data_IF_757425105957
#
_entry.id   IF_757425105957
#
_cell.length_a   1.000
_cell.length_b   1.000
_cell.length_c   1.000
_cell.angle_alpha   90.00
_cell.angle_beta   90.00
_cell.angle_gamma   90.00
#
_symmetry.space_group_name_H-M   'P 1'
#
loop_
_entity.id
_entity.type
_entity.pdbx_description
1 polymer ?
#
# COMPACT_ATOMS: atom_id res chain seq x y z
N UNK A 1 0.77 10.82 22.87
CA UNK A 1 1.35 9.66 23.75
C UNK A 1 2.07 8.74 22.33
N UNK A 2 2.34 7.91 22.96
CA UNK A 2 2.96 6.96 22.30
C UNK A 2 2.59 6.25 21.91
N UNK A 3 2.12 5.06 20.43
CA UNK A 3 1.54 4.17 19.79
C UNK A 3 1.38 3.14 20.99
N UNK A 4 0.06 2.86 21.67
CA UNK A 4 0.03 1.60 22.23
C UNK A 4 0.24 0.05 21.38
N UNK A 5 1.28 -0.52 22.13
CA UNK A 5 1.56 -1.99 21.45
C UNK A 5 1.13 -2.85 21.83
N UNK A 6 1.22 -4.33 21.94
CA UNK A 6 0.95 -5.43 22.61
C UNK A 6 1.77 -5.56 23.93
N UNK A 7 2.45 -4.76 23.89
CA UNK A 7 3.36 -4.86 25.62
C UNK A 7 2.71 -4.25 26.41
N UNK A 8 1.55 -3.41 26.32
CA UNK A 8 0.58 -2.53 26.74
C UNK A 8 -0.26 -3.31 27.56
N UNK A 9 -0.29 -4.48 27.18
CA UNK A 9 -1.83 -5.65 27.28
C UNK A 9 -0.86 -6.26 29.21
N UNK A 10 0.65 -6.32 29.09
CA UNK A 10 0.75 -7.39 30.42
C UNK A 10 0.74 -8.81 30.19
N UNK A 11 0.29 -9.10 30.73
CA UNK A 11 -0.41 -10.85 30.56
C UNK A 11 -0.72 -11.12 29.76
N UNK A 12 -1.08 -12.16 28.48
CA UNK A 12 -2.22 -11.99 27.83
C UNK A 12 -2.69 -13.91 27.91
N UNK A 13 -2.12 -14.50 28.74
CA UNK A 13 -2.76 -15.84 29.23
C UNK A 13 -4.03 -15.78 29.64
N UNK A 14 -4.79 -16.48 28.89
CA UNK A 14 -6.57 -16.57 28.78
C UNK A 14 -7.24 -15.85 28.57
N UNK A 15 -6.39 -14.30 27.99
CA UNK A 15 -7.33 -13.41 27.50
C UNK A 15 -8.04 -13.51 26.20
N UNK A 16 -9.07 -13.33 25.90
CA UNK A 16 -9.36 -13.45 24.41
C UNK A 16 -9.71 -11.88 23.63
N UNK A 17 -9.01 -12.32 22.70
CA UNK A 17 -8.09 -10.98 21.93
C UNK A 17 -9.04 -10.96 20.61
N UNK A 18 -9.24 -9.72 19.90
CA UNK A 18 -10.25 -9.54 19.01
C UNK A 18 -8.97 -8.68 18.02
N UNK A 19 -8.58 -9.71 16.70
CA UNK A 19 -7.66 -9.19 15.63
C UNK A 19 -8.22 -8.68 14.70
N UNK A 20 -8.19 -7.30 14.53
CA UNK A 20 -8.62 -6.83 13.18
C UNK A 20 -7.59 -6.67 12.08
N UNK A 21 -7.00 -7.59 11.52
CA UNK A 21 -6.24 -8.26 10.35
C UNK A 21 -6.53 -7.08 8.57
N UNK A 22 -5.85 -7.01 8.16
CA UNK A 22 -5.94 -6.88 6.42
C UNK A 22 -6.27 -8.11 5.53
N UNK A 23 -7.38 -8.42 5.83
CA UNK A 23 -7.17 -10.42 5.02
C UNK A 23 -7.68 -10.17 3.68
N UNK A 24 -7.79 -8.82 2.76
CA UNK A 24 -8.55 -8.31 1.54
C UNK A 24 -7.46 -9.13 1.05
N UNK A 25 -7.48 -10.27 0.33
CA UNK A 25 -6.64 -11.00 -0.26
C UNK A 25 -7.43 -10.78 -2.24
N UNK A 26 -6.55 -11.03 -3.02
CA UNK A 26 -7.14 -11.43 -4.43
C UNK A 26 -8.03 -12.65 -4.59
N UNK A 27 -9.04 -13.50 -4.89
CA UNK A 27 -9.90 -14.81 -4.82
C UNK A 27 -9.76 -14.61 -6.73
N UNK A 28 -9.43 -15.75 -6.98
CA UNK A 28 -9.68 -16.29 -8.62
C UNK A 28 -10.48 -17.35 -8.18
N UNK A 29 -11.96 -17.84 -8.47
CA UNK A 29 -12.90 -18.91 -8.80
C UNK A 29 -12.77 -19.32 -7.46
N UNK A 30 -12.39 -18.41 -6.15
CA UNK A 30 -12.79 -18.69 -5.16
C UNK A 30 -11.46 -19.40 -4.60
N UNK A 31 -10.72 -19.12 -4.92
CA UNK A 31 -9.37 -19.63 -4.24
C UNK A 31 -8.38 -18.36 -4.53
N UNK A 32 -7.44 -18.44 -3.33
CA UNK A 32 -6.37 -17.47 -2.95
C UNK A 32 -5.88 -17.45 -4.03
N UNK A 33 -5.37 -16.12 -4.74
CA UNK A 33 -4.07 -16.33 -5.70
C UNK A 33 -3.02 -15.67 -5.23
N UNK A 34 -2.93 -14.73 -4.30
CA UNK A 34 -1.54 -13.89 -3.37
C UNK A 34 -2.51 -13.86 -1.68
N UNK A 35 -1.60 -14.75 -1.19
CA UNK A 35 -1.56 -14.96 0.96
C UNK A 35 -1.09 -14.12 1.34
N UNK A 36 -0.10 -13.06 0.87
CA UNK A 36 1.17 -12.32 1.43
C UNK A 36 0.39 -11.48 2.80
N UNK A 37 -0.59 -10.94 2.13
CA UNK A 37 -1.61 -10.04 3.32
C UNK A 37 -2.55 -11.40 4.63
N UNK A 38 -2.24 -12.12 4.97
CA UNK A 38 -2.58 -13.46 5.26
C UNK A 38 -1.32 -13.74 6.32
N UNK A 39 -0.39 -14.30 5.47
CA UNK A 39 1.18 -13.85 5.96
C UNK A 39 1.47 -13.24 6.36
N UNK A 40 1.25 -11.95 6.16
CA UNK A 40 1.48 -10.53 6.98
C UNK A 40 0.86 -10.60 8.58
N UNK A 41 -0.37 -11.47 8.56
CA UNK A 41 -0.69 -11.18 10.29
C UNK A 41 -0.30 -12.28 11.19
N UNK A 42 0.14 -12.77 10.49
CA UNK A 42 0.94 -14.25 11.30
C UNK A 42 1.73 -13.62 12.35
N UNK A 43 2.75 -12.90 12.70
CA UNK A 43 3.58 -12.57 13.45
C UNK A 43 2.92 -12.45 15.09
N UNK A 44 2.13 -11.41 14.54
CA UNK A 44 1.02 -10.95 15.63
C UNK A 44 -0.11 -12.03 16.29
N UNK A 45 -0.51 -12.81 15.44
CA UNK A 45 -1.43 -13.65 15.77
C UNK A 45 -0.80 -15.17 16.20
N UNK A 46 0.77 -15.35 15.80
CA UNK A 46 1.33 -16.19 17.00
C UNK A 46 1.90 -15.49 17.93
N UNK A 47 2.15 -14.82 18.43
CA UNK A 47 2.23 -13.97 19.78
C UNK A 47 1.47 -14.14 20.59
N UNK A 48 0.27 -13.82 20.46
CA UNK A 48 -1.26 -13.82 21.40
C UNK A 48 -1.26 -15.23 20.99
N UNK A 49 -1.26 -16.45 20.36
CA UNK A 49 -1.65 -17.82 20.77
C UNK A 49 -0.14 -18.04 21.76
N UNK A 50 1.07 -17.98 21.43
CA UNK A 50 1.82 -18.38 22.17
C UNK A 50 2.05 -17.68 23.90
N UNK A 51 1.32 -16.74 24.10
CA UNK A 51 0.89 -16.59 25.08
C UNK A 51 0.16 -17.20 25.79
N UNK A 52 -0.77 -17.96 24.76
CA UNK A 52 -2.15 -18.47 25.96
C UNK A 52 -3.25 -17.94 25.65
N UNK A 53 -3.64 -16.68 24.96
CA UNK A 53 -4.50 -16.12 24.29
C UNK A 53 -5.20 -16.95 23.31
N UNK A 54 -6.41 -16.60 23.24
CA UNK A 54 -7.54 -16.97 22.22
C UNK A 54 -8.03 -15.37 21.48
N UNK A 55 -7.98 -16.00 20.05
CA UNK A 55 -7.78 -14.86 19.14
C UNK A 55 -8.92 -15.05 18.52
N UNK A 56 -9.88 -14.05 17.99
CA UNK A 56 -10.85 -14.34 17.04
C UNK A 56 -10.71 -12.68 16.26
N UNK A 57 -10.27 -13.46 14.84
CA UNK A 57 -9.80 -12.31 13.69
C UNK A 57 -11.28 -12.25 13.03
N UNK A 58 -10.85 -10.82 12.27
CA UNK A 58 -12.23 -10.17 12.19
C UNK A 58 -11.72 -9.43 10.73
N UNK A 59 -12.03 -9.62 9.84
CA UNK A 59 -11.68 -8.75 8.55
C UNK A 59 -12.54 -8.36 7.46
N UNK A 60 -12.47 -7.39 6.68
CA UNK A 60 -13.29 -7.27 5.42
C UNK A 60 -12.58 -8.42 3.98
N UNK A 61 -13.43 -8.26 3.22
CA UNK A 61 -12.72 -8.89 2.04
C UNK A 61 -13.66 -7.70 0.67
N UNK A 62 -12.93 -7.19 -0.34
CA UNK A 62 -13.61 -6.75 -1.47
C UNK A 62 -14.50 -5.79 -0.79
N UNK A 63 -15.73 -5.55 -1.73
CA UNK A 63 -16.73 -4.37 -1.57
C UNK A 63 -18.35 -4.76 -1.75
N UNK A 64 -18.75 -5.43 -0.72
CA UNK A 64 -19.79 -6.07 -0.42
C UNK A 64 -20.86 -4.92 -0.35
N UNK A 65 -20.61 -3.96 -0.51
CA UNK A 65 -21.81 -2.62 -0.24
C UNK A 65 -22.79 -2.85 0.85
N UNK A 66 -22.16 -3.99 1.85
CA UNK A 66 -23.31 -4.10 3.14
C UNK A 66 -24.45 -4.92 2.81
N UNK A 67 -23.80 -5.96 1.85
CA UNK A 67 -25.32 -7.16 1.92
C UNK A 67 -24.04 -8.57 1.71
N UNK A 68 -25.00 -9.54 2.04
CA UNK A 68 -23.78 -10.83 2.21
C UNK A 68 -23.61 -11.11 0.81
N UNK A 69 -22.85 -11.65 0.44
CA UNK A 69 -22.53 -12.28 -0.87
C UNK A 69 -21.04 -13.21 -1.16
N UNK A 70 -21.81 -14.29 -1.32
CA UNK A 70 -20.12 -15.45 -0.93
C UNK A 70 -19.16 -15.26 -1.95
N UNK A 71 -19.09 -14.25 -2.62
CA UNK A 71 -17.63 -13.95 -3.75
C UNK A 71 -16.85 -13.36 -2.67
N UNK A 72 -17.45 -12.78 -1.41
CA UNK A 72 -16.37 -11.78 -0.63
C UNK A 72 -16.60 -12.39 0.56
N UNK A 73 -16.90 -13.69 0.71
CA UNK A 73 -16.91 -14.66 2.57
C UNK A 73 -15.73 -14.84 2.26
N UNK A 74 -15.18 -14.42 4.14
CA UNK A 74 -13.67 -14.92 4.34
C UNK A 74 -13.63 -16.51 4.45
N UNK A 75 -14.32 -17.36 4.09
CA UNK A 75 -14.06 -18.83 4.45
C UNK A 75 -12.59 -19.20 3.65
N UNK A 76 -12.24 -18.69 2.63
CA UNK A 76 -11.03 -19.58 1.90
C UNK A 76 -10.25 -19.20 2.40
N UNK A 77 -10.17 -17.61 2.87
CA UNK A 77 -9.23 -17.09 4.27
C UNK A 77 -9.08 -17.43 5.22
N UNK A 78 -9.96 -18.05 6.29
CA UNK A 78 -9.79 -18.44 7.50
C UNK A 78 -9.51 -20.25 7.09
N UNK A 79 -9.69 -20.76 6.41
CA UNK A 79 -9.02 -22.19 5.84
C UNK A 79 -7.63 -21.78 5.39
N UNK A 80 -7.56 -20.98 4.83
CA UNK A 80 -5.83 -20.79 4.57
C UNK A 80 -4.69 -19.94 6.02
N UNK A 81 -5.92 -19.43 6.90
CA UNK A 81 -5.03 -18.71 8.16
C UNK A 81 -4.62 -20.25 8.63
N UNK A 82 -5.91 -21.33 9.05
CA UNK A 82 -5.44 -22.26 9.66
C UNK A 82 -3.90 -23.17 9.17
N UNK A 83 -3.97 -23.25 8.11
CA UNK A 83 -2.68 -23.85 7.07
C UNK A 83 -1.61 -23.64 7.43
N UNK A 84 -1.52 -22.09 7.71
CA UNK A 84 -0.44 -21.09 7.70
C UNK A 84 0.02 -21.49 9.32
N UNK A 85 -1.29 -21.18 10.32
CA UNK A 85 -0.57 -21.48 11.54
C UNK A 85 0.02 -22.64 12.42
N UNK A 86 -0.19 -23.92 11.24
CA UNK A 86 -0.44 -25.47 11.67
C UNK A 86 -1.66 -25.75 12.78
N UNK A 87 -2.69 -24.84 12.90
CA UNK A 87 -4.00 -24.93 13.66
C UNK A 87 -5.40 -24.59 13.45
N UNK A 88 -6.10 -25.39 14.07
CA UNK A 88 -7.61 -25.51 13.37
C UNK A 88 -8.01 -23.67 13.75
N UNK A 89 -8.15 -22.86 12.46
CA UNK A 89 -9.22 -21.38 12.56
C UNK A 89 -10.50 -21.90 11.83
N UNK A 90 -11.60 -22.21 13.27
CA UNK A 90 -13.47 -21.88 12.95
C UNK A 90 -13.35 -21.24 12.04
N UNK A 91 -13.88 -21.25 11.39
CA UNK A 91 -14.96 -20.06 10.35
C UNK A 91 -16.53 -20.09 11.37
N UNK A 92 -16.80 -18.74 11.01
CA UNK A 92 -17.94 -18.62 11.75
C UNK A 92 -18.94 -17.93 10.58
N UNK A 93 -19.98 -18.43 10.05
CA UNK A 93 -20.59 -17.91 8.87
C UNK A 93 -21.99 -17.11 9.73
N UNK A 94 -22.45 -16.29 8.99
CA UNK A 94 -23.48 -15.18 9.28
C UNK A 94 -23.18 -14.05 9.62
N UNK A 95 -24.38 -13.31 9.86
CA UNK A 95 -23.26 -12.11 10.68
C UNK A 95 -22.56 -11.96 11.93
N UNK A 96 -21.69 -10.84 11.40
CA UNK A 96 -20.53 -11.28 12.38
C UNK A 96 -20.79 -10.04 13.80
N UNK A 97 -21.92 -9.71 13.78
CA UNK A 97 -22.77 -9.00 15.12
C UNK A 97 -23.37 -9.95 15.70
N UNK A 98 -24.03 -11.00 15.39
CA UNK A 98 -24.86 -11.92 15.60
C UNK A 98 -24.23 -13.61 16.39
N UNK A 99 -22.94 -13.36 15.53
CA UNK A 99 -21.81 -14.39 15.86
C UNK A 99 -21.75 -15.16 17.33
N UNK A 100 -22.11 -16.23 17.70
CA UNK A 100 -21.40 -16.48 19.12
C UNK A 100 -19.71 -16.30 19.10
N UNK A 101 -19.64 -16.22 20.52
CA UNK A 101 -18.09 -16.07 20.76
C UNK A 101 -17.38 -17.51 20.74
N UNK A 102 -16.35 -17.69 19.87
CA UNK A 102 -15.54 -18.84 19.46
C UNK A 102 -15.11 -19.40 20.32
N UNK A 103 -14.93 -20.69 20.99
CA UNK A 103 -14.45 -21.56 21.91
C UNK A 103 -13.25 -21.91 21.71
N UNK A 104 -12.78 -21.93 20.15
CA UNK A 104 -11.23 -22.33 20.02
C UNK A 104 -10.29 -21.01 20.37
N UNK A 105 -9.36 -21.79 20.05
CA UNK A 105 -7.92 -20.90 19.90
C UNK A 105 -8.11 -19.84 18.68
N UNK A 106 -8.14 -20.29 17.23
CA UNK A 106 -8.52 -19.20 16.68
C UNK A 106 -10.09 -19.23 16.17
N UNK A 107 -10.63 -18.46 16.13
CA UNK A 107 -12.21 -18.00 15.37
C UNK A 107 -12.10 -17.04 13.79
N UNK A 108 -12.32 -17.06 13.21
CA UNK A 108 -12.55 -15.74 12.27
C UNK A 108 -13.99 -15.98 11.81
N UNK A 109 -14.49 -14.45 12.03
CA UNK A 109 -15.82 -14.00 11.71
C UNK A 109 -16.23 -14.14 10.11
N UNK A 110 -16.85 -13.71 9.35
CA UNK A 110 -17.38 -13.78 8.56
C UNK A 110 -16.94 -12.05 8.22
N UNK A 111 -17.15 -11.72 6.68
CA UNK A 111 -16.62 -10.35 5.93
C UNK A 111 -17.83 -8.99 7.24
N UNK A 112 -16.60 -8.56 7.45
CA UNK A 112 -17.57 -7.17 8.44
C UNK A 112 -18.36 -6.46 7.43
N UNK A 113 -17.74 -6.04 5.99
CA UNK A 113 -18.43 -5.35 5.01
C UNK A 113 -19.74 -5.97 4.69
N UNK A 114 -20.37 -6.90 5.16
CA UNK A 114 -21.61 -7.26 4.89
C UNK A 114 -22.46 -6.95 5.65
N UNK A 115 -22.16 -6.23 6.99
CA UNK A 115 -22.79 -5.58 7.72
C UNK A 115 -22.57 -3.67 7.38
N UNK A 116 -23.43 -3.13 7.27
CA UNK A 116 -23.99 -1.93 6.68
C UNK A 116 -23.20 -0.75 8.10
N UNK A 117 -23.66 -1.13 8.82
CA UNK A 117 -22.86 0.08 9.90
C UNK A 117 -20.98 -0.49 9.97
N UNK A 118 -20.46 -0.88 9.68
CA UNK A 118 -19.06 -0.60 9.45
C UNK A 118 -18.35 0.06 8.67
N UNK A 119 -18.86 0.58 7.64
CA UNK A 119 -18.96 1.62 6.95
C UNK A 119 -20.10 2.67 6.76
N UNK A 120 -20.92 3.07 7.92
CA UNK A 120 -21.44 3.86 8.24
C UNK A 120 -21.32 5.60 8.30
N UNK A 121 -21.79 6.51 8.12
CA UNK A 121 -21.81 8.06 8.07
C UNK A 121 -22.34 8.52 9.68
N UNK A 122 -23.24 7.57 9.92
CA UNK A 122 -23.02 7.61 11.41
C UNK A 122 -22.75 6.94 12.63
N UNK A 123 -22.16 8.19 13.65
CA UNK A 123 -21.14 7.45 14.63
C UNK A 123 -22.10 6.41 15.71
N UNK A 124 -22.90 6.38 15.98
CA UNK A 124 -23.92 5.91 16.62
C UNK A 124 -24.12 4.53 16.08
N UNK A 125 -23.65 4.22 15.01
CA UNK A 125 -24.47 2.87 14.10
C UNK A 125 -23.29 2.19 14.08
N UNK A 126 -21.82 3.05 13.98
CA UNK A 126 -20.60 2.31 13.82
C UNK A 126 -20.23 1.75 15.81
N UNK A 127 -21.00 2.56 16.54
CA UNK A 127 -20.80 2.65 17.75
C UNK A 127 -21.59 0.98 18.38
N UNK A 128 -22.74 0.81 17.59
CA UNK A 128 -23.27 -0.27 17.63
C UNK A 128 -22.81 -1.46 17.40
N UNK A 129 -21.95 -1.93 16.13
CA UNK A 129 -21.57 -2.16 15.46
C UNK A 129 -20.12 -3.36 16.15
N UNK A 130 -19.32 -1.76 16.76
CA UNK A 130 -17.86 -2.03 17.73
C UNK A 130 -18.54 -2.75 18.91
N UNK A 131 -19.77 -2.70 19.84
CA UNK A 131 -19.81 -3.05 20.79
C UNK A 131 -20.76 -4.80 20.79
N UNK A 132 -20.94 -4.85 19.65
CA UNK A 132 -21.37 -6.18 18.92
C UNK A 132 -19.93 -7.03 18.80
N UNK A 133 -19.13 -6.57 18.27
CA UNK A 133 -17.80 -7.52 18.15
C UNK A 133 -17.17 -7.72 19.73
N UNK A 134 -17.45 -6.23 20.29
CA UNK A 134 -16.44 -6.08 21.17
C UNK A 134 -17.22 -7.64 21.96
N UNK A 135 -18.36 -8.30 21.87
CA UNK A 135 -18.58 -9.67 22.87
C UNK A 135 -17.86 -10.51 22.67
N UNK A 136 -16.50 -10.90 21.45
CA UNK A 136 -16.01 -11.62 21.49
C UNK A 136 -14.43 -11.26 22.04
N UNK A 137 -14.01 -10.63 22.76
CA UNK A 137 -13.08 -10.17 23.47
C UNK A 137 -13.09 -9.68 24.90
N UNK A 138 -12.34 -9.48 25.29
CA UNK A 138 -11.61 -8.97 26.09
C UNK A 138 -10.98 -7.62 25.94
N UNK A 139 -9.91 -7.62 24.94
CA UNK A 139 -8.95 -6.58 24.08
C UNK A 139 -9.09 -6.71 22.69
N UNK A 140 -8.31 -5.59 22.13
CA UNK A 140 -8.49 -5.28 21.02
C UNK A 140 -7.31 -5.09 20.19
N UNK A 141 -6.79 -5.80 19.21
CA UNK A 141 -5.61 -5.28 18.84
C UNK A 141 -5.52 -5.18 16.81
N UNK A 142 -5.64 -3.85 16.82
CA UNK A 142 -5.70 -3.47 15.32
C UNK A 142 -4.13 -3.99 14.91
N UNK A 143 -4.29 -4.63 13.58
CA UNK A 143 -3.28 -5.54 12.32
C UNK A 143 -3.29 -5.01 11.46
N UNK A 144 -4.21 -4.37 11.03
CA UNK A 144 -4.27 -3.74 9.90
C UNK A 144 -3.98 -2.86 9.44
N UNK A 145 -2.64 -2.08 8.86
CA UNK A 145 -2.27 -0.82 8.67
C UNK A 145 -3.27 -0.18 7.06
N UNK A 146 -3.46 -1.12 6.49
CA UNK A 146 -4.26 -1.00 4.85
C UNK A 146 -5.45 -0.40 5.55
N UNK A 147 -6.02 -0.70 6.67
CA UNK A 147 -7.18 0.04 7.02
C UNK A 147 -7.58 1.47 7.68
N UNK A 148 -6.11 1.24 8.30
CA UNK A 148 -6.06 2.64 9.63
C UNK A 148 -6.60 4.04 9.30
N UNK A 149 -6.61 4.61 7.94
CA UNK A 149 -7.01 6.07 7.16
C UNK A 149 -8.18 5.81 7.05
N UNK A 150 -9.00 4.88 7.77
CA UNK A 150 -10.67 5.14 7.64
C UNK A 150 -11.42 5.50 9.01
N UNK A 151 -12.60 6.20 9.09
CA UNK A 151 -13.31 5.90 10.85
C UNK A 151 -14.09 4.57 10.42
N UNK A 152 -14.07 3.55 10.49
CA UNK A 152 -14.84 2.34 10.68
C UNK A 152 -14.86 1.90 11.91
N UNK A 153 -16.53 1.14 11.91
CA UNK A 153 -16.31 0.39 13.14
C UNK A 153 -15.26 -0.37 13.70
N UNK A 154 -14.90 -1.32 13.09
CA UNK A 154 -13.62 -2.31 13.67
C UNK A 154 -12.39 -1.61 13.76
N UNK A 155 -11.79 -0.86 13.42
CA UNK A 155 -11.11 0.31 13.27
C UNK A 155 -11.13 1.35 14.15
N UNK A 156 -12.07 2.16 14.16
CA UNK A 156 -11.43 3.19 15.24
C UNK A 156 -13.05 3.04 16.31
N UNK A 157 -13.98 2.99 16.62
CA UNK A 157 -14.92 2.48 17.48
C UNK A 157 -14.84 1.51 18.30
N UNK A 158 -14.34 0.26 18.08
CA UNK A 158 -14.15 -0.74 18.74
C UNK A 158 -12.66 -0.39 19.52
N UNK A 159 -11.99 0.00 18.83
CA UNK A 159 -10.44 0.41 19.98
C UNK A 159 -10.78 1.66 20.80
N UNK A 160 -12.04 2.02 20.90
CA UNK A 160 -12.59 2.69 22.05
C UNK A 160 -13.43 2.06 23.28
N UNK A 161 -13.63 1.36 22.55
CA UNK A 161 -14.85 0.08 23.49
C UNK A 161 -13.98 -1.02 24.43
N UNK A 162 -12.99 -1.34 23.72
CA UNK A 162 -12.14 -2.33 24.09
C UNK A 162 -10.67 -0.91 24.49
N UNK A 163 -9.72 -2.38 25.41
CA UNK A 163 -8.65 -1.99 25.97
C UNK A 163 -8.00 -2.40 24.44
N UNK A 164 -6.88 -1.28 23.92
CA UNK A 164 -6.34 -1.29 22.57
C UNK A 164 -5.11 -1.39 22.11
N UNK A 165 -4.68 -2.33 21.73
CA UNK A 165 -3.07 -1.79 20.79
C UNK A 165 -2.96 -2.34 19.31
N UNK A 166 -1.96 -1.81 18.70
CA UNK A 166 -1.65 -2.25 17.81
C UNK A 166 -0.89 -3.18 17.37
N UNK A 167 -1.39 -4.26 17.06
CA UNK A 167 -0.13 -5.50 16.83
C UNK A 167 1.06 -5.14 15.64
N UNK A 168 1.55 -6.76 15.91
CA UNK A 168 3.34 -6.23 15.14
C UNK A 168 2.91 -5.54 13.72
N UNK A 169 2.27 -6.01 12.85
CA UNK A 169 2.09 -5.30 11.28
C UNK A 169 1.96 -3.80 11.47
N UNK A 170 1.51 -3.06 11.97
CA UNK A 170 0.91 -1.73 12.20
C UNK A 170 2.33 -1.23 13.01
N UNK A 171 2.51 -1.96 13.89
CA UNK A 171 4.04 -0.98 14.92
C UNK A 171 5.23 -0.97 13.39
N UNK A 172 5.38 -2.52 13.21
CA UNK A 172 7.06 -2.12 11.90
C UNK A 172 5.77 -1.08 10.82
N UNK A 173 4.79 -1.00 10.03
CA UNK A 173 4.36 -0.36 9.22
C UNK A 173 4.96 1.23 9.51
N UNK A 174 4.40 1.59 10.61
CA UNK A 174 4.27 2.69 11.05
C UNK A 174 5.78 3.03 11.35
N UNK A 175 6.96 2.53 11.88
CA UNK A 175 7.85 2.50 11.86
C UNK A 175 8.96 2.45 10.90
N UNK A 176 8.52 2.12 10.19
CA UNK A 176 9.52 1.66 8.31
C UNK A 176 9.01 3.64 7.99
N UNK A 177 6.97 3.77 7.99
CA UNK A 177 7.37 5.17 7.50
C UNK A 177 7.75 6.62 7.88
N UNK A 178 7.75 6.45 9.61
CA UNK A 178 8.64 7.59 10.08
C UNK A 178 9.82 7.45 9.54
N UNK A 179 10.77 6.45 9.26
CA UNK A 179 12.22 6.61 9.03
C UNK A 179 12.11 7.36 7.72
N UNK A 180 10.73 7.13 6.66
CA UNK A 180 10.72 7.51 5.90
C UNK A 180 10.53 9.33 5.49
N UNK A 181 9.34 9.46 6.20
CA UNK A 181 9.44 10.77 6.91
C UNK A 181 9.73 11.80 7.72
N UNK A 182 10.34 11.22 8.90
CA UNK A 182 11.37 11.93 9.73
C UNK A 182 12.71 12.29 10.42
N UNK A 183 13.03 10.57 9.64
CA UNK A 183 14.51 10.39 9.74
C UNK A 183 15.36 9.83 8.59
N UNK A 184 14.82 10.27 7.21
CA UNK A 184 15.81 9.24 6.20
C UNK A 184 17.18 9.57 6.59
N UNK A 185 17.92 7.92 6.31
CA UNK A 185 19.17 8.23 6.12
C UNK A 185 19.37 8.78 4.64
N UNK A 186 20.41 9.72 4.56
CA UNK A 186 20.83 10.42 3.13
C UNK A 186 21.64 9.59 2.41
N UNK A 187 21.90 9.64 1.25
CA UNK A 187 20.67 10.11 0.00
C UNK A 187 19.77 9.13 0.30
N UNK A 188 18.62 9.94 0.12
CA UNK A 188 17.11 9.51 0.07
C UNK A 188 16.37 9.97 -1.43
N UNK A 189 16.53 9.15 -2.17
CA UNK A 189 15.92 8.82 -3.25
C UNK A 189 14.11 8.41 -3.28
N UNK A 190 13.14 9.06 -3.89
CA UNK A 190 11.91 8.92 -4.11
C UNK A 190 11.71 8.45 -5.75
N UNK A 191 11.01 7.40 -5.71
CA UNK A 191 10.88 6.96 -7.68
C UNK A 191 9.08 6.79 -7.13
N UNK A 192 8.35 7.67 -8.35
CA UNK A 192 6.67 7.84 -8.18
C UNK A 192 6.38 7.24 -9.80
N UNK A 193 6.15 7.12 -9.56
CA UNK A 193 5.48 6.24 -10.61
C UNK A 193 3.48 6.01 -10.96
N UNK A 194 3.30 5.41 -11.87
CA UNK A 194 1.47 5.09 -12.13
C UNK A 194 1.07 6.08 -13.18
N UNK A 195 -0.47 5.75 -12.94
CA UNK A 195 -1.60 6.47 -14.55
C UNK A 195 -1.10 8.18 -14.16
N UNK A 196 -1.44 8.47 -13.13
CA UNK A 196 -1.83 9.76 -12.96
C UNK A 196 -1.39 10.26 -11.94
N UNK A 197 -0.72 11.66 -11.81
CA UNK A 197 0.27 13.07 -11.29
C UNK A 197 -0.91 13.00 -10.29
N UNK A 198 -2.21 13.47 -9.99
CA UNK A 198 -3.17 13.67 -9.20
C UNK A 198 -2.97 13.17 -7.91
N UNK A 199 -2.76 11.66 -7.98
CA UNK A 199 -2.65 10.30 -7.57
C UNK A 199 -0.89 10.83 -6.30
N UNK A 200 -0.65 11.73 -6.60
CA UNK A 200 1.30 11.81 -6.33
C UNK A 200 1.55 12.94 -5.89
N UNK A 201 0.52 14.36 -6.03
CA UNK A 201 0.87 15.88 -5.62
C UNK A 201 1.29 15.59 -3.64
N UNK A 202 0.13 15.08 -3.23
CA UNK A 202 0.42 15.50 -1.76
C UNK A 202 1.82 14.76 -1.52
N UNK A 203 2.24 13.27 -1.91
CA UNK A 203 2.91 12.78 -1.77
C UNK A 203 4.74 13.83 -1.97
N UNK A 204 4.44 14.15 -3.65
CA UNK A 204 5.62 15.24 -3.76
C UNK A 204 5.40 16.66 -3.09
N UNK A 205 4.83 16.79 -2.85
CA UNK A 205 4.82 18.40 -2.06
C UNK A 205 5.18 17.82 -0.20
N UNK A 206 4.63 16.97 0.34
CA UNK A 206 5.09 16.67 1.62
C UNK A 206 7.02 15.92 1.59
N UNK A 207 7.00 15.31 0.36
CA UNK A 207 8.35 14.67 0.39
C UNK A 207 9.52 15.38 -0.21
N UNK A 208 9.15 16.52 -1.16
CA UNK A 208 10.10 17.53 -1.59
C UNK A 208 11.17 17.78 -0.60
N UNK A 209 10.94 18.84 0.45
CA UNK A 209 11.71 19.24 1.00
C UNK A 209 12.84 18.51 2.28
N UNK A 210 12.77 16.55 2.05
CA UNK A 210 13.32 16.02 2.75
C UNK A 210 14.32 14.91 1.63
N UNK A 211 13.49 14.72 0.52
CA UNK A 211 14.39 14.04 -0.39
C UNK A 211 15.72 14.35 -1.07
N UNK A 212 16.46 13.96 -1.64
CA UNK A 212 18.05 13.98 -2.30
C UNK A 212 17.65 14.17 -3.90
N UNK A 213 16.85 13.02 -4.23
CA UNK A 213 16.40 13.09 -5.71
C UNK A 213 15.07 12.47 -5.54
N UNK A 214 14.29 12.98 -7.07
CA UNK A 214 12.58 12.45 -7.12
C UNK A 214 12.73 11.89 -8.60
N UNK A 215 12.37 10.92 -8.63
CA UNK A 215 12.72 9.93 -10.27
C UNK A 215 11.47 9.72 -10.23
N UNK A 216 10.93 10.09 -11.78
CA UNK A 216 9.54 10.46 -11.80
C UNK A 216 9.16 9.46 -13.38
N UNK A 217 8.57 8.22 -12.88
CA UNK A 217 8.28 7.39 -14.31
C UNK A 217 6.61 6.99 -14.38
N UNK A 218 6.16 6.19 -15.16
CA UNK A 218 4.60 5.51 -15.77
C UNK A 218 3.80 6.94 -16.18
N UNK A 219 2.83 6.94 -16.09
CA UNK A 219 2.10 7.70 -17.10
C UNK A 219 1.71 9.11 -16.55
N UNK A 220 2.28 9.81 -15.20
CA UNK A 220 2.51 10.68 -14.80
C UNK A 220 4.06 11.60 -15.45
N UNK A 221 4.83 10.46 -15.50
CA UNK A 221 6.13 11.65 -16.54
C UNK A 221 5.42 12.63 -17.49
N UNK A 222 4.31 12.10 -18.60
CA UNK A 222 3.78 13.11 -19.33
C UNK A 222 3.70 14.02 -19.39
N UNK A 223 2.82 14.49 -18.14
CA UNK A 223 2.73 15.89 -17.32
C UNK A 223 3.52 16.84 -17.33
N UNK A 224 4.43 15.82 -16.69
CA UNK A 224 6.16 16.49 -15.87
C UNK A 224 6.69 16.60 -17.85
N UNK A 225 6.77 16.38 -18.57
CA UNK A 225 7.46 16.75 -19.99
C UNK A 225 6.24 17.20 -20.34
N UNK A 226 4.60 17.75 -20.47
CA UNK A 226 4.01 18.66 -20.81
C UNK A 226 4.29 20.21 -20.30
N UNK A 227 4.53 20.39 -19.07
CA UNK A 227 4.84 21.58 -18.16
C UNK A 227 5.89 21.82 -18.17
N UNK A 228 7.42 20.78 -18.85
CA UNK A 228 8.43 21.26 -19.59
C UNK A 228 8.17 21.88 -21.22
N UNK A 229 7.01 21.99 -22.04
CA UNK A 229 6.78 22.32 -22.76
C UNK A 229 6.99 21.47 -24.17
N UNK A 230 7.00 20.08 -23.73
CA UNK A 230 7.20 18.98 -24.99
C UNK A 230 5.88 18.37 -25.49
N UNK A 231 5.63 18.13 -26.56
CA UNK A 231 4.92 17.00 -26.91
C UNK A 231 4.83 15.98 -26.49
N UNK A 232 3.58 15.56 -26.31
CA UNK A 232 4.02 13.76 -25.31
C UNK A 232 2.35 13.16 -26.42
N UNK A 233 2.47 13.25 -27.86
CA UNK A 233 1.49 12.59 -28.65
C UNK A 233 -0.28 12.40 -28.14
N UNK A 234 -0.34 11.37 -27.96
CA UNK A 234 -1.77 10.67 -27.14
C UNK A 234 -1.04 9.94 -26.09
N UNK A 235 -0.29 10.35 -25.25
CA UNK A 235 0.20 9.87 -23.89
C UNK A 235 -0.71 10.23 -22.68
N UNK A 236 -0.76 9.20 -21.64
CA UNK A 236 -1.31 9.96 -20.70
C UNK A 236 -1.66 11.43 -20.26
N UNK A 237 -2.02 12.38 -19.96
CA UNK A 237 -1.96 13.49 -19.96
C UNK A 237 -2.73 14.40 -18.66
N UNK A 238 -3.02 14.83 -17.52
CA UNK A 238 -3.75 15.85 -17.06
C UNK A 238 -3.54 17.26 -16.94
N UNK A 239 -3.49 17.97 -18.13
CA UNK A 239 -3.78 19.17 -18.54
C UNK A 239 -3.59 19.97 -17.36
N UNK A 240 -4.84 19.95 -16.42
CA UNK A 240 -5.33 21.05 -15.31
C UNK A 240 -4.11 20.34 -14.39
N UNK A 241 -3.38 19.69 -14.53
CA UNK A 241 -2.32 19.82 -13.38
C UNK A 241 -0.68 20.46 -13.91
N UNK A 242 -0.35 20.72 -15.28
CA UNK A 242 0.55 21.24 -15.45
C UNK A 242 1.02 22.01 -14.57
N UNK A 243 0.38 23.71 -14.07
CA UNK A 243 0.90 24.21 -13.52
C UNK A 243 1.24 24.24 -12.10
N UNK A 244 0.86 22.83 -11.31
CA UNK A 244 1.15 22.66 -10.18
C UNK A 244 2.51 21.71 -10.13
N UNK A 245 2.86 20.87 -11.23
CA UNK A 245 3.59 20.43 -11.73
C UNK A 245 4.86 21.42 -12.12
N UNK A 246 4.98 22.70 -12.86
CA UNK A 246 5.89 23.68 -13.19
C UNK A 246 5.97 24.12 -11.75
N UNK A 247 5.05 24.28 -10.58
CA UNK A 247 5.37 24.65 -9.33
C UNK A 247 6.64 23.60 -8.58
N UNK A 248 6.41 21.95 -8.53
CA UNK A 248 7.38 21.54 -8.38
C UNK A 248 8.78 21.38 -8.86
N UNK A 249 8.69 21.67 -9.94
CA UNK A 249 9.74 21.72 -11.05
C UNK A 249 10.84 22.87 -10.44
N UNK A 250 10.62 23.80 -10.14
CA UNK A 250 11.01 25.09 -9.48
C UNK A 250 11.41 24.88 -8.32
N UNK A 251 10.27 24.20 -7.28
CA UNK A 251 10.87 24.30 -6.20
C UNK A 251 11.73 23.17 -5.92
N UNK A 252 12.11 21.79 -6.78
CA UNK A 252 12.99 21.06 -6.38
C UNK A 252 14.33 21.99 -6.63
N UNK A 253 14.51 22.86 -7.87
CA UNK A 253 15.52 23.53 -8.06
C UNK A 253 15.98 23.88 -6.78
N UNK A 254 15.23 25.20 -6.26
CA UNK A 254 15.47 26.11 -5.22
C UNK A 254 15.15 25.28 -4.26
N UNK A 255 15.14 23.88 -3.80
CA UNK A 255 15.49 22.91 -2.65
C UNK A 255 16.42 22.34 -2.98
N UNK A 256 17.43 22.01 -4.19
CA UNK A 256 18.54 21.38 -4.76
C UNK A 256 18.13 20.01 -4.97
N UNK A 257 16.89 19.73 -5.06
CA UNK A 257 17.10 18.20 -5.14
C UNK A 257 17.11 17.58 -6.46
N UNK A 258 17.50 16.84 -6.93
CA UNK A 258 17.50 16.50 -8.44
C UNK A 258 16.28 15.77 -8.41
N UNK A 259 15.39 16.02 -9.20
CA UNK A 259 14.79 15.79 -10.41
C UNK A 259 14.89 15.51 -11.62
N UNK A 260 14.67 13.72 -11.36
CA UNK A 260 15.14 13.00 -12.84
C UNK A 260 13.60 12.92 -13.61
N UNK A 261 13.74 13.80 -14.22
CA UNK A 261 12.61 13.25 -15.80
C UNK A 261 13.36 12.39 -16.79
N UNK A 262 12.19 11.55 -17.17
CA UNK A 262 12.56 10.69 -18.10
C UNK A 262 13.02 11.54 -19.65
N UNK A 263 14.73 10.77 -19.79
CA UNK A 263 15.28 11.22 -21.29
C UNK A 263 14.95 10.81 -22.71
N UNK A 264 14.28 9.89 -22.18
CA UNK A 264 13.64 8.49 -23.56
C UNK A 264 12.59 7.76 -23.14
N UNK A 265 12.05 7.37 -24.03
CA UNK A 265 10.67 6.54 -24.18
C UNK A 265 10.28 5.48 -24.70
N UNK A 266 9.59 4.19 -24.45
CA UNK A 266 8.93 3.98 -25.31
C UNK A 266 7.74 4.04 -25.95
N UNK A 267 7.80 4.26 -27.05
CA UNK A 267 6.28 4.80 -27.43
C UNK A 267 5.44 3.60 -28.53
N UNK A 268 4.20 3.46 -28.21
CA UNK A 268 3.79 2.72 -29.24
C UNK A 268 2.88 2.60 -30.20
N UNK A 269 2.19 1.92 -30.97
CA UNK A 269 1.00 2.30 -31.98
C UNK A 269 -0.29 2.50 -31.42
N UNK A 270 -0.48 1.39 -30.34
CA UNK A 270 -1.37 1.23 -29.33
C UNK A 270 -1.16 0.67 -28.55
N UNK A 271 -2.54 1.00 -27.48
CA UNK A 271 -2.12 0.12 -25.48
C UNK A 271 -2.69 -1.45 -25.70
N UNK A 272 -1.76 -1.96 -26.28
CA UNK A 272 -2.04 -3.62 -26.75
C UNK A 272 -0.42 -4.37 -26.32
N UNK A 273 -0.43 -5.01 -25.87
CA UNK A 273 0.84 -6.23 -25.58
C UNK A 273 1.51 -6.60 -26.47
N UNK A 274 1.25 -6.80 -27.98
CA UNK A 274 1.99 -6.41 -29.05
C UNK A 274 1.55 -5.74 -30.06
N UNK A 275 1.44 -4.54 -29.96
CA UNK A 275 2.08 -3.53 -30.08
C UNK A 275 2.85 -3.00 -31.08
N UNK A 276 3.24 -2.41 -32.07
CA UNK A 276 4.77 -1.99 -32.54
C UNK A 276 5.06 -0.69 -31.83
N UNK A 277 6.03 -1.17 -31.90
CA UNK A 277 6.61 -0.04 -30.37
C UNK A 277 8.34 0.09 -30.52
N UNK A 278 9.00 1.82 -30.57
CA UNK A 278 10.33 1.79 -30.56
C UNK A 278 10.67 2.80 -29.54
N UNK A 279 11.76 2.71 -28.91
CA UNK A 279 12.25 4.01 -28.26
C UNK A 279 12.89 5.44 -29.11
N UNK A 280 12.29 6.21 -28.56
CA UNK A 280 12.36 7.83 -28.42
C UNK A 280 12.93 8.87 -27.63
N UNK A 281 13.91 9.94 -27.75
CA UNK A 281 13.67 10.95 -26.98
C UNK A 281 12.06 11.68 -26.29
N UNK A 282 12.52 11.63 -25.31
CA UNK A 282 11.16 12.22 -24.72
C UNK A 282 10.58 13.39 -24.74
N UNK A 283 11.49 13.86 -25.46
CA UNK A 283 11.30 16.13 -25.65
C UNK A 283 11.21 15.65 -27.03
N UNK A 284 10.60 14.51 -27.41
CA UNK A 284 10.51 14.15 -29.35
C UNK A 284 9.71 13.11 -29.18
N UNK A 285 8.43 12.68 -28.99
CA UNK A 285 7.48 11.62 -28.59
C UNK A 285 7.14 11.77 -29.99
N UNK A 286 6.45 12.80 -30.38
CA UNK A 286 6.20 12.86 -32.13
C UNK A 286 6.79 12.30 -33.18
N UNK A 287 8.43 12.48 -32.57
CA UNK A 287 9.40 11.87 -34.01
C UNK A 287 9.22 10.58 -34.69
N UNK A 288 8.65 9.73 -33.11
CA UNK A 288 7.98 8.51 -33.89
C UNK A 288 7.56 8.15 -34.76
N UNK A 289 7.50 6.97 -35.62
CA UNK A 289 6.64 6.09 -36.58
C UNK A 289 5.28 6.61 -36.53
N UNK A 290 4.51 6.91 -35.31
CA UNK A 290 3.21 6.78 -34.89
C UNK A 290 3.02 8.60 -34.89
N UNK A 291 4.05 9.39 -34.80
CA UNK A 291 3.48 11.03 -35.22
C UNK A 291 2.95 11.43 -33.56
N UNK A 292 1.74 11.94 -34.02
CA UNK A 292 1.00 12.08 -33.00
C UNK A 292 0.34 11.16 -32.25
N UNK A 293 0.04 10.22 -33.18
CA UNK A 293 -0.90 8.73 -32.42
C UNK A 293 -0.19 8.30 -31.48
N UNK A 294 1.56 8.41 -31.43
CA UNK A 294 2.18 7.42 -30.33
C UNK A 294 1.74 7.58 -29.22
N UNK A 295 1.49 6.63 -28.70
CA UNK A 295 1.20 6.32 -26.81
C UNK A 295 2.78 6.17 -26.20
N UNK A 296 3.28 6.60 -25.31
CA UNK A 296 4.32 6.26 -24.10
C UNK A 296 4.05 5.23 -23.33
N UNK A 297 4.77 3.91 -23.33
CA UNK A 297 4.04 3.22 -22.20
C UNK A 297 5.11 2.38 -21.47
N UNK A 298 6.19 2.66 -21.50
CA UNK A 298 7.55 2.75 -20.52
C UNK A 298 8.43 3.54 -20.62
N UNK A 299 9.32 3.86 -19.99
CA UNK A 299 10.91 4.54 -19.73
C UNK A 299 11.54 3.93 -20.37
N UNK A 300 12.23 4.70 -21.44
CA UNK A 300 13.49 3.56 -22.15
C UNK A 300 14.56 3.35 -21.78
N UNK A 301 15.76 2.80 -22.15
CA UNK A 301 16.82 2.09 -21.73
C UNK A 301 17.72 3.04 -20.61
N UNK A 302 17.89 4.51 -21.56
CA UNK A 302 18.52 5.38 -20.80
C UNK A 302 18.55 5.84 -19.43
N UNK A 303 16.87 5.76 -19.65
CA UNK A 303 16.42 6.83 -18.33
C UNK A 303 16.47 5.75 -17.01
N UNK A 304 15.67 4.39 -17.30
CA UNK A 304 15.98 3.21 -16.96
C UNK A 304 17.54 3.04 -15.80
N UNK A 305 18.34 2.97 -17.04
CA UNK A 305 19.92 3.10 -16.28
C UNK A 305 20.09 4.71 -15.40
N UNK A 306 19.99 5.65 -15.73
CA UNK A 306 20.13 6.91 -14.78
C UNK A 306 19.73 6.65 -13.17
N UNK A 307 18.00 5.99 -13.73
CA UNK A 307 16.88 5.97 -12.75
C UNK A 307 17.96 4.65 -11.33
N UNK A 308 18.67 3.77 -11.81
CA UNK A 308 18.94 2.41 -11.43
C UNK A 308 20.40 3.26 -10.78
N UNK A 309 21.01 4.34 -11.39
CA UNK A 309 22.13 5.04 -10.80
C UNK A 309 21.77 5.81 -9.53
N UNK A 310 20.57 6.58 -9.86
CA UNK A 310 20.23 7.29 -8.86
C UNK A 310 19.76 6.49 -7.29
N UNK A 311 19.13 5.11 -7.74
CA UNK A 311 19.08 4.26 -6.19
C UNK A 311 19.88 3.54 -5.90
N UNK A 312 20.81 3.04 -6.62
CA UNK A 312 22.38 2.47 -6.09
C UNK A 312 22.94 3.49 -5.43
N UNK A 313 23.11 4.87 -5.47
CA UNK A 313 24.11 5.89 -4.67
C UNK A 313 22.95 5.96 -3.66
N UNK A 314 22.15 5.76 -3.19
CA UNK A 314 20.67 6.24 -1.78
C UNK A 314 21.42 5.41 -1.10
N UNK A 315 21.15 5.65 0.56
CA UNK A 315 20.82 4.89 1.49
C UNK A 315 18.98 4.76 1.88
N UNK A 316 18.57 5.91 1.76
CA UNK A 316 16.76 5.63 1.86
C UNK A 316 16.36 5.24 0.29
N UNK A 317 15.72 4.62 -0.07
CA UNK A 317 14.65 4.82 -1.20
C UNK A 317 13.53 4.53 -1.51
N UNK A 318 12.30 4.95 -1.25
CA UNK A 318 10.81 4.80 -1.59
C UNK A 318 11.00 4.82 -2.73
N UNK A 319 9.89 3.73 -3.17
CA UNK A 319 9.45 3.38 -4.89
C UNK A 319 7.86 3.30 -4.58
N UNK A 320 6.94 4.52 -5.22
CA UNK A 320 5.82 4.32 -5.34
C UNK A 320 5.41 4.42 -6.71
N UNK A 321 4.84 3.03 -7.25
CA UNK A 321 4.01 3.02 -8.68
C UNK A 321 5.17 2.71 -9.95
N UNK A 322 4.58 1.98 -10.66
CA UNK A 322 5.35 1.40 -11.97
C UNK A 322 5.84 2.80 -12.49
N UNK A 323 6.76 1.91 -13.48
CA UNK A 323 7.62 3.18 -14.76
C UNK A 323 6.93 2.92 -16.30
N UNK A 324 6.37 1.93 -16.12
CA UNK A 324 5.43 1.56 -17.04
C UNK A 324 4.10 0.56 -17.32
N UNK A 325 3.62 0.01 -18.17
CA UNK A 325 2.84 -1.10 -18.47
C UNK A 325 3.63 -2.47 -18.56
N UNK A 326 3.78 -2.84 -17.01
CA UNK A 326 4.35 -3.75 -16.69
C UNK A 326 3.81 -5.72 -17.21
N UNK A 327 2.44 -5.44 -17.14
CA UNK A 327 1.58 -6.34 -17.59
C UNK A 327 2.00 -6.71 -18.69
N UNK A 328 2.53 -5.95 -19.33
CA UNK A 328 2.78 -6.20 -21.40
C UNK A 328 4.15 -6.17 -21.23
N UNK A 329 4.62 -7.77 -21.50
CA UNK A 329 6.45 -7.83 -21.59
C UNK A 329 7.03 -6.54 -22.22
N UNK A 330 6.55 -6.18 -23.41
CA UNK A 330 6.72 -4.77 -24.24
C UNK A 330 6.97 -3.95 -23.44
N UNK A 331 6.38 -3.95 -22.30
CA UNK A 331 6.55 -2.22 -21.60
C UNK A 331 7.00 -2.63 -20.16
N UNK A 332 7.85 -3.79 -19.68
CA UNK A 332 7.77 -4.05 -18.34
C UNK A 332 9.14 -3.67 -17.53
N UNK A 333 10.29 -3.32 -18.85
CA UNK A 333 11.50 -3.26 -18.29
C UNK A 333 12.48 -2.56 -17.86
N UNK A 334 11.71 -0.91 -17.65
CA UNK A 334 11.80 0.30 -17.34
C UNK A 334 11.59 -0.07 -15.77
N UNK A 335 10.28 -0.67 -15.08
CA UNK A 335 9.53 -1.22 -14.46
C UNK A 335 10.56 -2.00 -13.17
N UNK A 336 11.01 -2.78 -14.53
CA UNK A 336 11.74 -4.05 -14.02
C UNK A 336 13.52 -3.79 -13.69
N UNK A 337 14.03 -2.83 -14.24
CA UNK A 337 14.93 -2.17 -14.01
C UNK A 337 14.94 -1.43 -12.60
N UNK A 338 14.27 -0.40 -12.58
CA UNK A 338 13.88 0.02 -10.99
C UNK A 338 13.80 -1.32 -9.87
N UNK A 339 13.07 -2.51 -10.21
CA UNK A 339 12.91 -3.19 -8.65
C UNK A 339 13.90 -4.06 -8.88
N UNK A 340 15.08 -4.05 -9.88
CA UNK A 340 16.14 -4.79 -9.73
C UNK A 340 17.34 -3.70 -8.58
N UNK A 341 17.10 -2.61 -9.37
CA UNK A 341 18.36 -1.71 -8.96
C UNK A 341 17.58 -1.47 -6.96
N UNK A 342 16.41 -1.48 -6.73
CA UNK A 342 16.25 -2.20 -5.41
C UNK A 342 16.80 -2.84 -4.60
N UNK A 343 16.52 -3.71 -4.85
CA UNK A 343 17.11 -4.91 -4.35
C UNK A 343 19.00 -4.64 -4.30
N UNK A 344 19.77 -3.88 -4.82
CA UNK A 344 21.18 -3.67 -4.52
C UNK A 344 21.23 -2.58 -3.79
N UNK A 345 20.21 -1.72 -2.98
CA UNK A 345 20.51 -0.60 -1.99
C UNK A 345 21.21 -1.01 -0.70
N UNK A 346 22.19 -0.60 -0.56
CA UNK A 346 22.63 -0.50 0.80
C UNK A 346 21.96 0.12 1.98
N UNK A 347 21.25 0.06 2.14
CA UNK A 347 20.49 0.54 3.36
C UNK A 347 19.47 0.39 3.28
N UNK A 348 17.63 1.33 3.37
CA UNK A 348 16.27 1.18 3.62
C UNK A 348 15.84 1.17 1.88
N UNK A 349 15.33 0.11 1.51
CA UNK A 349 14.13 -0.33 0.42
C UNK A 349 13.16 -0.54 0.73
N UNK A 350 12.50 0.56 0.45
CA UNK A 350 10.99 0.23 1.05
C UNK A 350 9.81 0.52 -0.66
N UNK A 351 9.04 -0.37 -1.12
CA UNK A 351 8.12 -0.95 -1.94
C UNK A 351 6.58 -0.29 -1.42
N UNK A 352 6.41 0.71 -1.81
CA UNK A 352 5.02 1.21 -1.11
C UNK A 352 4.04 1.02 -2.44
N UNK A 353 2.25 1.03 -2.47
CA UNK A 353 1.36 0.64 -3.78
C UNK A 353 1.10 -0.88 -3.59
N UNK A 354 0.18 -0.87 -4.01
CA UNK A 354 -0.34 -2.10 -4.61
C UNK A 354 0.44 -2.05 -5.78
N UNK A 355 0.48 -1.30 -6.80
CA UNK A 355 0.55 -1.58 -8.17
C UNK A 355 2.19 -2.22 -8.61
N UNK A 356 2.97 -1.67 -7.65
CA UNK A 356 4.51 -1.72 -7.22
C UNK A 356 4.54 -2.77 -6.71
N UNK A 357 3.89 -3.53 -5.63
CA UNK A 357 3.96 -4.76 -4.93
C UNK A 357 3.84 -6.02 -5.84
N UNK A 358 2.47 -5.42 -6.50
CA UNK A 358 1.96 -6.85 -7.71
C UNK A 358 3.28 -6.85 -8.73
N UNK A 359 3.96 -5.46 -9.39
CA UNK A 359 5.25 -5.52 -10.40
C UNK A 359 6.27 -6.17 -9.44
N UNK A 360 6.55 -6.07 -8.18
CA UNK A 360 7.87 -6.76 -8.24
C UNK A 360 7.64 -8.47 -7.67
N UNK A 361 6.59 -9.16 -7.54
CA UNK A 361 6.24 -10.44 -7.84
C UNK A 361 5.63 -10.80 -9.15
N UNK A 362 5.29 -10.10 -10.06
CA UNK A 362 4.75 -10.48 -11.30
C UNK A 362 6.06 -10.93 -12.36
N UNK A 363 7.11 -9.62 -12.00
CA UNK A 363 8.43 -9.86 -12.36
C UNK A 363 9.48 -10.55 -11.97
N UNK A 364 8.87 -11.61 -10.57
CA UNK A 364 9.83 -13.01 -9.99
C UNK A 364 10.76 -12.27 -9.38
N UNK A 365 10.64 -11.29 -8.66
CA UNK A 365 11.41 -10.76 -7.13
C UNK A 365 11.10 -11.34 -6.33
N UNK A 366 11.67 -11.79 -5.30
CA UNK A 366 11.30 -12.18 -4.24
C UNK A 366 11.27 -11.30 -3.10
N UNK A 367 9.75 -11.24 -2.17
CA UNK A 367 9.60 -10.20 -1.42
C UNK A 367 10.59 -9.65 -0.26
N UNK A 368 11.55 -10.97 0.19
CA UNK A 368 12.83 -10.63 0.91
C UNK A 368 14.15 -10.12 0.45
N UNK A 369 13.62 -9.53 -1.02
CA UNK A 369 15.27 -9.01 -1.27
C UNK A 369 15.20 -7.53 -1.32
N UNK A 370 14.31 -7.01 -0.53
CA UNK A 370 13.59 -5.13 -0.06
C UNK A 370 13.83 -5.43 0.98
N UNK A 371 14.15 -4.29 1.59
CA UNK A 371 13.72 -3.31 3.04
C UNK A 371 12.54 -3.89 3.53
N UNK A 372 11.53 -3.62 2.81
CA UNK A 372 10.30 -3.56 2.98
C UNK A 372 9.56 -3.42 1.81
N UNK A 373 8.24 -4.21 2.08
CA UNK A 373 7.05 -4.36 1.21
C UNK A 373 5.97 -3.65 2.32
N UNK A 374 5.75 -2.70 1.76
CA UNK A 374 4.07 -1.77 2.59
C UNK A 374 2.61 -2.38 1.98
N UNK A 375 2.28 -3.16 3.15
CA UNK A 375 0.39 -3.51 2.90
C UNK A 375 -0.47 -2.82 3.05
N UNK A 376 0.28 -1.10 3.82
CA UNK A 376 -1.25 -0.27 3.84
C UNK A 376 -1.51 0.34 2.52
N UNK A 377 -1.18 0.02 1.70
CA UNK A 377 -1.59 0.58 0.16
C UNK A 377 -1.98 2.04 0.06
N UNK A 378 -3.13 2.52 0.54
CA UNK A 378 -3.80 4.02 0.28
C UNK A 378 -3.17 4.39 2.01
N UNK A 379 -3.66 3.73 2.61
CA UNK A 379 -3.15 4.22 3.95
C UNK A 379 -1.59 4.82 4.40
N UNK A 380 -0.71 4.07 3.56
CA UNK A 380 0.81 4.46 2.99
C UNK A 380 0.72 5.79 2.98
N UNK A 381 0.15 5.79 1.67
CA UNK A 381 0.21 6.97 0.88
C UNK A 381 -0.36 8.75 1.38
N UNK A 382 -1.19 8.28 2.01
CA UNK A 382 -1.86 9.39 3.01
C UNK A 382 -1.52 9.72 4.08
N UNK A 383 -0.76 8.77 4.68
CA UNK A 383 0.36 8.89 5.86
C UNK A 383 1.81 9.66 4.96
N UNK A 384 2.44 9.12 4.19
CA UNK A 384 3.53 9.82 3.44
C UNK A 384 2.75 11.55 2.89
N UNK A 385 1.82 11.81 2.78
CA UNK A 385 1.24 12.85 2.31
C UNK A 385 1.18 13.76 3.42
N UNK A 386 1.74 13.14 4.45
CA UNK A 386 1.17 13.72 6.53
C UNK A 386 0.29 14.21 6.91
N UNK A 387 -0.40 13.22 6.08
CA UNK A 387 -2.00 13.18 6.99
C UNK A 387 -1.92 11.99 8.02
N UNK A 388 -3.16 12.43 9.19
CA UNK A 388 -3.21 11.75 10.29
C UNK A 388 -4.25 10.83 9.99
N UNK A 389 -3.77 9.44 10.51
CA UNK A 389 -4.46 8.22 10.44
C UNK A 389 -5.10 8.25 11.48
N UNK A 390 -6.90 8.20 11.45
CA UNK A 390 -7.87 8.16 12.26
C UNK A 390 -7.57 6.57 13.32
N UNK A 391 -7.44 5.56 12.82
CA UNK A 391 -6.99 4.52 13.52
C UNK A 391 -5.61 3.80 13.90
N UNK A 392 -4.64 5.19 14.04
CA UNK A 392 -3.26 5.09 14.42
C UNK A 392 -3.52 6.07 15.70
N UNK A 393 -4.39 7.11 15.79
CA UNK A 393 -4.87 8.19 16.86
C UNK A 393 -5.31 7.76 17.73
N UNK A 394 -6.75 7.17 17.31
CA UNK A 394 -7.28 6.31 18.51
C UNK A 394 -6.16 4.88 19.21
N UNK A 395 -5.49 4.68 18.58
CA UNK A 395 -4.12 3.64 19.79
C UNK A 395 -3.23 4.42 20.29
N UNK A 396 -3.74 6.24 20.09
CA UNK A 396 -2.49 7.44 20.81
C UNK A 396 -1.11 7.54 20.01
N UNK A 397 -1.19 7.03 18.87
CA UNK A 397 -0.22 7.94 17.92
C UNK A 397 -0.38 9.33 17.95
N UNK A 398 0.62 10.00 18.27
CA UNK A 398 0.51 11.53 18.16
C UNK A 398 1.53 11.42 17.09
N UNK A 399 1.06 12.60 15.98
CA UNK A 399 2.74 13.02 15.21
C UNK A 399 3.46 13.81 16.07
N UNK A 400 4.79 14.04 15.63
CA UNK A 400 5.15 14.76 16.25
C UNK A 400 4.97 16.03 15.51
N UNK A 401 4.72 17.20 16.24
CA UNK A 401 4.19 18.46 15.81
C UNK A 401 5.09 19.61 14.95
#
# INVERSE_FOLDING_TARGET
MSLRTLDSFGDLAGTRVVVRCDLNVPLKDGAITDDGRVRASLPTLTRLLDASASVTVISHLGRPDGEPNPKYSLAPVAQRLGELLDREATFVPGSPADAAPGTGAVTVLENLRFDPRETSKDAGERRAFAEALAQHGSAFVSDGFGVVHRKQASVFELAQVLPSAAGLLIANELSVLERLTERPEKPYAVVLGGSKVSDKLGVIDHLLPRVDSLLIGGGMLFTFLAAQGHAVGKSLLEQDQIPTVQEYLRRADELGVTLLVPTDVVVAAAFAPDADHETVPADAIESSSFGADGIGLDIGPDTAAAFATAIAASRTVFWNGPMGVFEFPAFADGTKRVAQALTEVEGLSVVGGGDSAAAVRTLGFADDRFGHISTGGGASLEFLEGKRLPGLEVLGWEADA
#
